data_IF_264257148329
#
_entry.id   IF_264257148329
#
_cell.length_a   1.000
_cell.length_b   1.000
_cell.length_c   1.000
_cell.angle_alpha   90.00
_cell.angle_beta   90.00
_cell.angle_gamma   90.00
#
_symmetry.space_group_name_H-M   'P 1'
#
loop_
_entity.id
_entity.type
_entity.pdbx_description
1 polymer ?
#
# COMPACT_ATOMS: atom_id res chain seq x y z
N UNK A 1 80.40 -12.79 -16.63
CA UNK A 1 80.26 -13.24 -18.01
C UNK A 1 81.36 -13.99 -18.64
N UNK A 2 81.39 -15.32 -18.77
CA UNK A 2 82.45 -15.96 -19.30
C UNK A 2 82.74 -16.51 -21.01
N UNK A 3 81.39 -15.68 -21.57
CA UNK A 3 80.91 -16.00 -22.92
C UNK A 3 80.31 -17.16 -23.34
N UNK A 4 79.94 -18.00 -22.46
CA UNK A 4 79.95 -19.23 -22.87
C UNK A 4 78.31 -19.40 -23.25
N UNK A 5 77.61 -17.93 -23.18
CA UNK A 5 76.37 -18.42 -23.57
C UNK A 5 75.46 -19.24 -22.49
N UNK A 6 75.98 -19.75 -21.56
CA UNK A 6 75.08 -20.72 -20.37
C UNK A 6 73.82 -19.33 -19.83
N UNK A 7 73.06 -19.76 -19.77
CA UNK A 7 71.89 -19.11 -19.36
C UNK A 7 71.14 -20.20 -18.25
N UNK A 8 70.90 -19.61 -16.99
CA UNK A 8 70.03 -20.38 -16.13
C UNK A 8 68.65 -19.61 -16.27
N UNK A 9 67.31 -20.50 -16.27
CA UNK A 9 66.41 -19.71 -16.04
C UNK A 9 65.78 -20.24 -14.49
N UNK A 10 64.53 -19.32 -14.26
CA UNK A 10 64.06 -19.47 -12.69
C UNK A 10 62.70 -19.37 -12.91
N UNK A 11 61.86 -20.00 -12.82
CA UNK A 11 60.66 -20.06 -13.31
C UNK A 11 59.98 -19.57 -11.86
N UNK A 12 59.16 -18.96 -11.81
CA UNK A 12 58.60 -18.10 -10.39
C UNK A 12 56.88 -18.22 -10.48
N UNK A 13 56.18 -19.16 -9.71
CA UNK A 13 54.98 -19.09 -9.74
C UNK A 13 54.67 -17.98 -8.88
N UNK A 14 53.27 -17.03 -9.12
CA UNK A 14 52.95 -16.45 -8.10
C UNK A 14 51.70 -16.86 -8.03
N UNK A 15 51.23 -17.04 -6.89
CA UNK A 15 49.94 -17.46 -6.39
C UNK A 15 49.62 -16.50 -5.47
N UNK A 16 48.01 -16.72 -5.14
CA UNK A 16 47.19 -15.87 -4.26
C UNK A 16 47.39 -14.52 -4.32
N UNK A 17 47.37 -13.95 -5.54
CA UNK A 17 47.11 -12.61 -6.26
C UNK A 17 45.91 -12.19 -5.87
N UNK A 18 45.15 -10.95 -4.89
CA UNK A 18 44.35 -10.73 -4.66
C UNK A 18 43.12 -9.86 -5.96
N UNK A 19 42.32 -10.77 -6.67
CA UNK A 19 41.74 -9.76 -7.61
C UNK A 19 40.68 -9.27 -7.09
N UNK A 20 40.37 -7.39 -7.03
CA UNK A 20 39.53 -7.11 -6.53
C UNK A 20 38.50 -6.87 -7.52
N UNK A 21 36.83 -6.36 -7.22
CA UNK A 21 35.92 -6.38 -8.31
C UNK A 21 36.06 -5.00 -8.41
N UNK A 22 36.25 -4.87 -9.95
CA UNK A 22 36.03 -3.39 -11.05
C UNK A 22 34.53 -2.80 -11.22
N UNK A 23 33.71 -3.57 -11.45
CA UNK A 23 32.10 -3.11 -11.62
C UNK A 23 31.24 -4.56 -11.24
N UNK A 24 29.95 -3.42 -11.21
CA UNK A 24 28.87 -4.86 -10.75
C UNK A 24 27.68 -4.02 -11.71
N UNK A 25 27.35 -5.30 -12.36
CA UNK A 25 25.86 -4.71 -12.89
C UNK A 25 25.14 -5.57 -12.57
N UNK A 26 23.39 -4.78 -12.12
CA UNK A 26 22.25 -5.55 -11.12
C UNK A 26 21.39 -5.23 -12.48
N UNK A 27 20.63 -6.34 -12.40
CA UNK A 27 19.70 -7.14 -13.84
C UNK A 27 18.50 -7.78 -12.81
N UNK A 28 17.18 -6.82 -13.57
CA UNK A 28 15.95 -7.77 -12.87
C UNK A 28 15.91 -9.12 -13.42
N UNK A 29 15.33 -10.37 -13.10
CA UNK A 29 14.61 -11.30 -13.97
C UNK A 29 13.99 -10.89 -15.48
N UNK A 30 14.25 -11.47 -16.80
CA UNK A 30 14.52 -11.34 -17.76
C UNK A 30 14.61 -9.73 -18.27
N UNK A 31 15.64 -9.05 -17.77
CA UNK A 31 15.76 -7.55 -17.49
C UNK A 31 14.20 -6.95 -17.11
N UNK A 32 13.44 -7.19 -16.45
CA UNK A 32 12.51 -6.10 -16.12
C UNK A 32 13.12 -5.51 -14.95
N UNK A 33 12.46 -4.16 -14.82
CA UNK A 33 12.59 -2.94 -14.17
C UNK A 33 11.41 -2.28 -13.25
N UNK A 34 10.33 -3.24 -13.30
CA UNK A 34 8.85 -2.75 -12.52
C UNK A 34 8.63 -3.97 -11.88
N UNK A 35 7.66 -3.79 -11.34
CA UNK A 35 6.53 -4.61 -10.32
C UNK A 35 5.32 -4.24 -10.25
N UNK A 36 4.51 -4.71 -10.88
CA UNK A 36 3.06 -3.98 -11.24
C UNK A 36 2.06 -4.78 -10.58
N UNK A 37 2.25 -5.89 -10.01
CA UNK A 37 1.69 -6.71 -9.11
C UNK A 37 1.29 -6.42 -7.54
N UNK A 38 0.24 -6.15 -6.93
CA UNK A 38 0.18 -6.05 -5.39
C UNK A 38 0.88 -7.25 -4.66
N UNK A 39 2.04 -6.63 -4.05
CA UNK A 39 3.14 -7.12 -3.13
C UNK A 39 3.75 -8.09 -4.33
N UNK A 40 3.91 -7.41 -5.34
CA UNK A 40 4.67 -8.32 -6.36
C UNK A 40 6.55 -8.56 -6.31
N UNK A 41 7.10 -9.26 -6.42
CA UNK A 41 8.38 -9.71 -6.44
C UNK A 41 8.98 -9.41 -8.05
N UNK A 42 10.35 -9.07 -7.56
CA UNK A 42 11.35 -9.04 -9.07
C UNK A 42 12.72 -9.88 -8.20
N UNK A 43 12.87 -10.96 -8.57
CA UNK A 43 14.18 -11.43 -8.20
C UNK A 43 16.17 -10.42 -9.32
N UNK A 44 16.73 -10.11 -8.25
CA UNK A 44 17.54 -9.50 -9.00
C UNK A 44 18.75 -10.17 -9.08
N UNK A 45 19.93 -10.19 -10.15
CA UNK A 45 21.45 -11.01 -10.35
C UNK A 45 22.17 -9.76 -10.24
N UNK A 46 23.08 -10.01 -9.58
CA UNK A 46 24.30 -8.94 -9.95
C UNK A 46 25.52 -9.76 -10.56
N UNK A 47 26.09 -9.10 -11.62
CA UNK A 47 26.75 -9.88 -12.51
C UNK A 47 28.32 -9.05 -12.12
N UNK A 48 29.14 -8.99 -11.37
CA UNK A 48 30.36 -8.75 -10.61
C UNK A 48 31.59 -8.96 -11.43
N UNK A 49 32.27 -7.88 -11.96
CA UNK A 49 33.30 -7.88 -13.30
C UNK A 49 34.72 -7.78 -12.07
N UNK A 50 36.17 -8.07 -12.23
CA UNK A 50 36.48 -8.98 -13.54
C UNK A 50 36.11 -10.77 -12.62
N UNK A 51 35.53 -11.40 -14.29
CA UNK A 51 34.94 -12.64 -13.64
C UNK A 51 35.90 -13.60 -13.12
N UNK A 52 37.17 -13.38 -12.60
CA UNK A 52 37.75 -13.92 -11.70
C UNK A 52 38.61 -13.44 -10.40
N UNK A 53 37.31 -12.28 -10.24
CA UNK A 53 37.39 -11.61 -8.96
C UNK A 53 37.92 -12.59 -7.68
N UNK A 54 38.54 -12.18 -6.85
CA UNK A 54 38.61 -13.32 -5.72
C UNK A 54 37.55 -13.57 -4.75
N UNK A 55 36.87 -12.40 -4.21
CA UNK A 55 35.20 -12.51 -3.90
C UNK A 55 34.21 -11.65 -4.96
N UNK A 56 33.22 -12.32 -5.21
CA UNK A 56 32.41 -12.18 -5.98
C UNK A 56 30.89 -11.96 -5.51
N UNK A 57 31.03 -12.06 -4.14
CA UNK A 57 30.15 -11.76 -2.59
C UNK A 57 29.33 -10.61 -2.81
N UNK A 58 27.88 -10.41 -2.94
CA UNK A 58 27.75 -8.64 -2.78
C UNK A 58 26.74 -8.83 -1.85
N UNK A 59 26.42 -7.59 -0.84
CA UNK A 59 25.09 -7.12 -0.06
C UNK A 59 24.50 -6.62 -0.51
N UNK A 60 23.29 -6.72 -0.67
CA UNK A 60 22.22 -6.42 -1.16
C UNK A 60 21.02 -5.54 -0.50
N UNK A 61 20.87 -4.12 -1.06
CA UNK A 61 20.31 -3.18 0.18
C UNK A 61 19.10 -2.33 -1.19
N UNK A 62 18.19 -1.46 -0.41
CA UNK A 62 17.27 -1.03 -0.88
C UNK A 62 17.20 0.37 -0.64
N UNK A 63 17.39 1.25 -1.37
CA UNK A 63 16.88 2.89 -0.97
C UNK A 63 15.67 3.07 -1.39
N UNK A 64 15.12 3.10 -0.55
CA UNK A 64 13.37 4.53 -0.76
C UNK A 64 13.58 5.17 -1.59
N UNK A 65 12.81 5.58 -2.80
CA UNK A 65 12.64 6.92 -3.16
C UNK A 65 11.10 7.36 -2.90
N UNK A 66 10.40 7.38 -3.46
CA UNK A 66 8.70 7.81 -3.84
C UNK A 66 8.02 6.77 -3.57
N UNK A 67 8.27 5.28 -3.97
CA UNK A 67 8.06 3.54 -3.57
C UNK A 67 8.70 3.24 -1.98
N UNK A 68 8.24 2.19 -1.89
CA UNK A 68 8.67 1.25 -0.77
C UNK A 68 8.77 -0.07 -1.32
N UNK A 69 9.78 -0.76 -1.00
CA UNK A 69 10.10 -1.92 -0.87
C UNK A 69 11.14 -2.78 -0.16
N UNK A 70 11.05 -4.19 0.28
CA UNK A 70 12.16 -4.46 0.73
C UNK A 70 13.09 -5.79 -0.18
N UNK A 71 14.06 -5.69 -0.10
CA UNK A 71 15.18 -7.19 -0.38
C UNK A 71 15.90 -7.84 0.36
N UNK A 72 15.77 -9.02 -0.08
CA UNK A 72 16.36 -10.01 0.77
C UNK A 72 17.95 -9.99 0.30
N UNK A 73 18.47 -11.59 1.51
CA UNK A 73 19.92 -11.67 1.32
C UNK A 73 20.39 -12.17 -0.55
N UNK A 74 18.88 -12.87 -0.65
CA UNK A 74 19.21 -13.29 -2.53
C UNK A 74 18.90 -12.10 -3.52
N UNK A 75 18.98 -11.39 -2.86
CA UNK A 75 18.54 -10.15 -3.82
C UNK A 75 17.34 -10.53 -4.54
N UNK A 76 15.93 -10.71 -3.74
CA UNK A 76 15.04 -10.54 -4.16
C UNK A 76 13.90 -9.52 -3.36
N UNK A 77 13.71 -9.08 -4.25
CA UNK A 77 12.49 -7.32 -4.17
C UNK A 77 11.29 -7.87 -3.93
N UNK A 78 10.55 -7.60 -2.76
CA UNK A 78 9.14 -7.37 -2.71
C UNK A 78 8.74 -5.91 -2.52
N UNK A 79 7.77 -5.89 -2.92
CA UNK A 79 6.86 -4.32 -3.23
C UNK A 79 6.02 -4.13 -2.17
N UNK A 80 6.04 -2.95 -1.56
CA UNK A 80 5.29 -2.94 -0.14
C UNK A 80 4.27 -1.28 -0.51
N UNK A 81 4.97 -0.20 -1.47
CA UNK A 81 3.91 0.75 -2.07
C UNK A 81 4.37 1.23 -3.63
N UNK A 82 3.38 2.00 -4.03
CA UNK A 82 3.98 2.54 -5.48
C UNK A 82 4.84 3.78 -5.57
N UNK A 83 5.58 3.88 -6.58
CA UNK A 83 6.54 4.83 -6.94
C UNK A 83 8.12 4.23 -7.01
N UNK A 84 9.28 4.84 -6.90
CA UNK A 84 10.12 4.15 -7.04
C UNK A 84 11.37 3.55 -5.90
N UNK A 85 11.90 3.27 -6.63
CA UNK A 85 12.81 2.51 -5.54
C UNK A 85 14.15 2.05 -5.82
N UNK A 86 15.51 1.87 -5.51
CA UNK A 86 16.77 1.67 -5.74
C UNK A 86 17.07 0.57 -5.36
N UNK A 87 17.53 -0.90 -5.93
CA UNK A 87 18.47 -1.72 -5.26
C UNK A 87 19.66 -1.23 -5.78
N UNK A 88 20.92 -1.91 -4.78
CA UNK A 88 22.28 -2.00 -4.43
C UNK A 88 22.62 -2.87 -4.33
N UNK A 89 23.54 -3.52 -4.98
CA UNK A 89 24.55 -4.63 -4.80
C UNK A 89 26.21 -4.08 -4.86
N UNK A 90 26.24 -3.87 -3.19
CA UNK A 90 27.71 -3.39 -3.28
C UNK A 90 28.65 -4.98 -2.98
N UNK A 91 29.69 -4.57 -3.19
CA UNK A 91 30.86 -5.51 -3.40
C UNK A 91 31.98 -5.95 -2.13
N UNK A 92 31.38 -7.63 -1.62
CA UNK A 92 32.44 -7.59 -0.07
C UNK A 92 33.59 -8.05 -0.10
N UNK A 93 34.41 -7.55 -1.48
CA UNK A 93 36.04 -7.44 -1.35
C UNK A 93 36.82 -6.37 -0.78
N UNK A 94 35.91 -5.38 0.15
CA UNK A 94 36.57 -3.89 0.30
C UNK A 94 36.61 -3.01 -0.65
N UNK A 95 36.52 -3.45 -1.98
CA UNK A 95 36.46 -2.21 -2.86
C UNK A 95 35.57 -1.25 -2.82
N UNK A 96 34.59 -1.56 -2.11
CA UNK A 96 33.28 -0.52 -2.17
C UNK A 96 32.22 -0.35 -3.52
N UNK A 97 32.98 -0.95 -4.65
CA UNK A 97 32.38 -1.24 -5.85
C UNK A 97 30.45 -1.51 -5.50
N UNK A 98 29.46 -0.68 -6.02
CA UNK A 98 28.62 -0.74 -5.94
C UNK A 98 27.67 -1.15 -7.33
N UNK A 99 26.93 -1.82 -7.67
CA UNK A 99 25.69 -1.77 -8.61
C UNK A 99 24.24 -1.49 -8.40
N UNK A 100 23.98 -0.71 -9.09
CA UNK A 100 22.40 -0.52 -8.64
C UNK A 100 21.55 -0.54 -10.17
N UNK A 101 20.49 -0.41 -9.84
CA UNK A 101 18.78 -0.98 -10.61
C UNK A 101 17.87 0.03 -10.04
N UNK A 102 17.38 0.90 -10.88
CA UNK A 102 15.93 1.50 -10.39
C UNK A 102 15.09 0.69 -10.90
N UNK A 103 14.02 0.69 -9.73
CA UNK A 103 12.86 -0.28 -10.12
C UNK A 103 11.62 0.69 -10.05
N UNK A 104 10.50 0.68 -10.77
CA UNK A 104 9.12 1.69 -10.77
C UNK A 104 8.48 0.32 -10.39
N UNK A 105 7.64 0.43 -9.23
CA UNK A 105 6.52 -0.25 -8.18
C UNK A 105 5.03 0.53 -8.70
N UNK A 106 4.43 0.16 -9.16
CA UNK A 106 2.25 0.30 -9.53
C UNK A 106 1.95 -0.83 -8.97
N UNK A 107 0.23 -0.34 -8.88
CA UNK A 107 -0.47 -1.35 -8.86
C UNK A 107 -0.65 -2.33 -7.28
N UNK A 108 0.14 -1.44 -6.08
CA UNK A 108 -0.41 -1.58 -5.11
C UNK A 108 -1.24 -1.68 -4.45
N UNK A 109 -1.96 -2.21 -3.42
CA UNK A 109 -3.61 -1.91 -3.06
C UNK A 109 -3.17 -1.58 -1.59
N UNK A 110 -3.89 -0.16 -1.86
CA UNK A 110 -3.81 0.57 -0.63
C UNK A 110 -5.10 0.18 0.62
N UNK A 111 -5.66 -0.76 1.39
CA UNK A 111 -6.91 -0.83 1.61
C UNK A 111 -7.24 0.43 2.79
N UNK A 112 -8.61 0.67 3.04
CA UNK A 112 -9.19 0.93 3.59
C UNK A 112 -8.84 0.88 5.28
N UNK A 113 -7.93 2.07 6.18
CA UNK A 113 -8.24 1.53 7.81
C UNK A 113 -9.42 2.43 8.77
N UNK A 114 -9.96 3.27 7.81
CA UNK A 114 -10.95 4.35 8.82
C UNK A 114 -11.95 5.01 7.95
N UNK A 115 -13.21 4.81 8.19
CA UNK A 115 -14.44 5.71 8.16
C UNK A 115 -14.34 6.72 8.87
N UNK A 116 -14.89 8.14 8.92
CA UNK A 116 -15.59 8.82 9.83
C UNK A 116 -16.49 9.33 9.19
N UNK A 117 -17.91 9.27 9.52
CA UNK A 117 -19.43 9.74 8.81
C UNK A 117 -19.61 11.16 9.84
N UNK A 118 -20.18 12.24 9.02
CA UNK A 118 -20.34 13.52 9.66
C UNK A 118 -21.80 13.65 8.93
N UNK A 119 -22.55 14.35 9.45
CA UNK A 119 -23.87 15.37 9.03
C UNK A 119 -23.46 16.18 8.45
N UNK A 120 -24.32 17.09 7.30
CA UNK A 120 -23.91 18.40 6.79
C UNK A 120 -24.02 19.61 8.28
N UNK A 121 -23.12 20.12 8.37
CA UNK A 121 -22.60 21.29 8.85
C UNK A 121 -22.34 20.46 10.62
N UNK A 122 -22.00 19.38 10.59
CA UNK A 122 -22.03 18.40 12.05
C UNK A 122 -23.39 17.96 13.14
N UNK A 123 -24.54 18.18 11.82
CA UNK A 123 -25.49 17.88 12.83
C UNK A 123 -25.78 15.96 12.82
N UNK A 124 -26.27 15.79 13.94
CA UNK A 124 -26.59 14.11 14.40
C UNK A 124 -28.35 14.32 14.05
N UNK A 125 -29.06 15.36 14.15
CA UNK A 125 -30.36 15.69 14.36
C UNK A 125 -30.88 15.98 13.15
N UNK A 126 -32.50 15.47 12.55
CA UNK A 126 -33.28 15.64 11.72
C UNK A 126 -34.74 16.35 12.93
N UNK A 127 -34.83 17.30 13.03
CA UNK A 127 -36.14 17.87 13.81
C UNK A 127 -37.24 18.35 12.67
N UNK A 128 -37.28 18.15 11.52
CA UNK A 128 -38.86 18.28 10.71
C UNK A 128 -39.22 17.09 10.19
N UNK A 129 -40.95 16.88 10.20
CA UNK A 129 -41.31 16.04 9.59
C UNK A 129 -40.81 15.91 8.26
N UNK A 130 -40.39 14.72 7.60
CA UNK A 130 -39.85 13.95 6.62
C UNK A 130 -38.71 14.47 5.96
N UNK A 131 -38.15 15.25 7.50
CA UNK A 131 -36.92 16.07 7.70
C UNK A 131 -35.54 15.03 6.94
N UNK A 132 -34.26 15.99 6.08
CA UNK A 132 -33.42 14.96 5.77
C UNK A 132 -32.12 15.82 6.21
N UNK A 133 -31.06 14.72 5.88
CA UNK A 133 -29.96 14.83 6.53
C UNK A 133 -28.66 14.43 5.68
N UNK A 134 -27.78 15.29 5.05
CA UNK A 134 -26.65 14.92 4.02
C UNK A 134 -25.64 14.09 5.04
N UNK A 135 -25.16 12.98 4.85
CA UNK A 135 -24.23 12.68 5.38
C UNK A 135 -22.83 12.62 4.52
N UNK A 136 -21.74 12.93 5.03
CA UNK A 136 -20.32 12.37 4.35
C UNK A 136 -19.39 11.37 4.84
N UNK A 137 -18.80 10.74 4.12
CA UNK A 137 -17.81 9.75 4.29
C UNK A 137 -16.79 10.25 4.10
N UNK A 138 -15.51 10.44 4.85
CA UNK A 138 -14.58 10.76 5.11
C UNK A 138 -13.07 9.09 5.26
N UNK A 139 -12.69 8.76 4.09
CA UNK A 139 -11.95 7.75 4.12
C UNK A 139 -10.89 7.73 4.06
N UNK A 140 -9.89 6.77 5.17
CA UNK A 140 -8.57 6.99 5.62
C UNK A 140 -7.72 5.64 5.35
N UNK A 141 -6.62 5.63 5.07
CA UNK A 141 -5.80 6.92 4.24
C UNK A 141 -6.06 7.51 2.97
N UNK A 142 -5.68 8.64 2.39
CA UNK A 142 -6.16 9.35 2.06
C UNK A 142 -6.41 9.30 0.21
N UNK A 143 -5.33 8.29 0.25
CA UNK A 143 -4.34 7.59 -0.88
C UNK A 143 -5.03 5.56 -1.40
N UNK A 144 -5.85 5.75 -0.10
CA UNK A 144 -6.49 4.19 -0.60
C UNK A 144 -6.99 4.17 -1.83
N UNK A 145 -6.48 3.08 -2.24
CA UNK A 145 -6.84 2.70 -3.94
C UNK A 145 -8.16 2.47 -4.10
N UNK A 146 -9.76 1.97 -3.02
CA UNK A 146 -10.78 2.65 -3.24
C UNK A 146 -11.67 2.77 -2.20
N UNK A 147 -11.90 4.24 -2.75
CA UNK A 147 -12.30 4.87 -1.41
C UNK A 147 -14.25 5.14 -1.39
N UNK A 148 -14.60 4.04 -2.55
CA UNK A 148 -16.09 4.23 -2.48
C UNK A 148 -17.07 3.32 -1.00
N UNK A 149 -18.23 3.88 -0.72
CA UNK A 149 -18.37 3.43 0.42
C UNK A 149 -19.94 3.03 0.03
N UNK A 150 -20.52 1.81 0.45
CA UNK A 150 -22.09 1.87 0.77
C UNK A 150 -22.43 1.97 1.73
N UNK A 151 -24.07 2.83 1.86
CA UNK A 151 -24.70 3.23 2.54
C UNK A 151 -25.61 2.62 3.24
N UNK A 152 -25.32 2.57 4.55
CA UNK A 152 -26.95 1.64 5.19
C UNK A 152 -27.85 2.29 6.29
N UNK A 153 -28.87 1.90 6.76
CA UNK A 153 -28.93 2.37 8.12
C UNK A 153 -30.01 0.75 8.92
N UNK A 154 -29.14 1.67 10.28
CA UNK A 154 -29.91 0.13 11.17
C UNK A 154 -30.54 1.04 12.03
N UNK A 155 -32.01 0.54 11.79
CA UNK A 155 -33.01 1.58 12.77
C UNK A 155 -33.09 1.27 13.83
N UNK A 156 -32.93 2.01 15.06
CA UNK A 156 -33.24 1.69 16.33
C UNK A 156 -34.55 1.94 17.00
N UNK A 157 -34.68 2.96 18.05
CA UNK A 157 -36.66 3.32 18.17
C UNK A 157 -37.22 4.40 17.29
N UNK A 158 -35.97 5.09 16.26
CA UNK A 158 -36.59 5.62 14.83
C UNK A 158 -36.33 4.78 13.90
N UNK A 159 -37.16 5.59 13.24
CA UNK A 159 -36.73 5.07 11.55
C UNK A 159 -36.17 6.01 10.25
N UNK A 160 -36.04 5.87 9.51
CA UNK A 160 -35.20 6.20 8.20
C UNK A 160 -34.77 5.61 7.11
N UNK A 161 -34.35 6.20 6.09
CA UNK A 161 -34.04 5.13 4.72
C UNK A 161 -32.93 6.45 4.72
N UNK A 162 -32.18 5.93 3.70
CA UNK A 162 -30.46 6.35 3.24
C UNK A 162 -30.10 6.04 1.60
N UNK A 163 -29.91 6.83 1.48
CA UNK A 163 -29.82 6.64 -0.41
C UNK A 163 -28.26 6.17 -0.90
N UNK A 164 -27.71 5.70 -1.78
CA UNK A 164 -26.87 5.92 -2.57
C UNK A 164 -25.72 7.13 -1.94
N UNK A 165 -26.34 7.96 -1.64
CA UNK A 165 -25.47 9.25 -2.08
C UNK A 165 -25.28 9.90 -0.40
N UNK A 166 -25.70 9.28 0.20
CA UNK A 166 -25.56 9.42 1.79
C UNK A 166 -26.70 10.34 2.46
N UNK A 167 -27.72 10.46 1.62
CA UNK A 167 -28.86 11.32 1.76
C UNK A 167 -30.05 10.67 3.03
N UNK A 168 -30.20 10.64 4.52
CA UNK A 168 -30.95 10.30 5.03
C UNK A 168 -32.11 11.12 5.23
N UNK A 169 -33.39 10.24 5.02
CA UNK A 169 -34.86 10.62 4.85
C UNK A 169 -35.26 10.60 6.40
N UNK A 170 -35.87 11.11 7.07
CA UNK A 170 -36.75 10.58 8.09
C UNK A 170 -38.15 10.08 8.26
N UNK A 171 -38.46 9.31 9.28
CA UNK A 171 -39.76 8.56 8.75
C UNK A 171 -40.23 8.26 10.01
N UNK A 172 -39.67 8.01 11.26
CA UNK A 172 -40.56 8.14 12.87
C UNK A 172 -39.08 8.51 13.46
N UNK A 173 -39.68 9.21 14.85
CA UNK A 173 -39.26 9.90 16.06
C UNK A 173 -38.14 8.49 16.55
N UNK A 174 -36.69 8.85 16.86
CA UNK A 174 -36.33 8.00 17.78
C UNK A 174 -34.93 7.91 17.46
N UNK A 175 -33.94 7.04 17.47
CA UNK A 175 -33.18 7.24 16.77
C UNK A 175 -32.15 6.28 16.24
N UNK A 176 -31.56 6.35 14.96
CA UNK A 176 -31.09 5.27 14.28
C UNK A 176 -29.67 5.45 13.83
N UNK A 177 -28.77 4.50 13.43
CA UNK A 177 -27.60 4.55 13.30
C UNK A 177 -27.42 4.68 11.03
N UNK A 178 -26.77 5.69 11.10
CA UNK A 178 -26.10 5.19 9.49
C UNK A 178 -24.73 4.79 9.38
N UNK A 179 -25.04 3.77 8.37
CA UNK A 179 -23.10 3.19 8.13
C UNK A 179 -22.85 3.68 6.53
N UNK A 180 -21.46 3.79 6.71
CA UNK A 180 -20.66 3.34 5.75
C UNK A 180 -19.64 2.47 5.39
N UNK A 181 -19.87 1.38 4.87
CA UNK A 181 -19.04 0.35 4.90
C UNK A 181 -17.99 0.32 3.82
N UNK A 182 -16.91 -0.01 3.54
CA UNK A 182 -16.08 0.40 2.64
C UNK A 182 -15.93 -0.73 1.60
N UNK A 183 -15.39 -0.57 0.16
CA UNK A 183 -15.90 -1.22 -0.72
C UNK A 183 -14.93 -1.92 -1.43
N UNK A 184 -13.71 -1.80 -0.63
CA UNK A 184 -12.55 -2.29 -0.87
C UNK A 184 -12.20 -4.03 -0.29
N UNK A 185 -13.49 -4.12 0.36
CA UNK A 185 -12.76 -5.59 0.87
C UNK A 185 -11.99 -5.64 2.26
N UNK A 186 -11.83 -4.41 2.72
CA UNK A 186 -11.23 -4.08 4.10
C UNK A 186 -12.33 -4.93 5.70
N UNK A 187 -13.44 -4.42 5.14
CA UNK A 187 -14.74 -4.91 6.32
C UNK A 187 -15.12 -3.42 6.85
N UNK A 188 -14.04 -2.34 6.62
CA UNK A 188 -14.54 -0.68 7.76
C UNK A 188 -15.66 -0.14 7.53
N UNK A 189 -15.67 -0.38 8.25
CA UNK A 189 -17.29 0.81 8.79
C UNK A 189 -17.07 1.77 9.57
N UNK A 190 -17.40 3.42 9.26
CA UNK A 190 -17.79 4.38 9.71
C UNK A 190 -19.59 4.52 9.99
N UNK A 191 -19.78 4.83 11.38
CA UNK A 191 -21.30 4.90 11.68
C UNK A 191 -21.23 6.65 12.23
N UNK A 192 -22.77 6.59 12.44
CA UNK A 192 -23.22 7.51 12.96
C UNK A 192 -24.24 7.71 13.46
N UNK A 193 -24.75 7.78 15.02
CA UNK A 193 -25.72 7.82 15.22
C UNK A 193 -27.30 9.46 14.64
N UNK A 194 -28.19 9.12 14.75
CA UNK A 194 -28.94 10.24 14.47
C UNK A 194 -30.24 10.57 15.39
N UNK A 195 -29.96 11.21 16.04
CA UNK A 195 -31.55 11.54 16.42
C UNK A 195 -32.59 12.66 15.36
N UNK A 196 -34.01 11.59 15.67
CA UNK A 196 -35.42 12.00 14.72
C UNK A 196 -36.49 12.51 16.07
N UNK A 197 -36.44 13.77 15.48
CA UNK A 197 -37.43 14.18 16.41
C UNK A 197 -38.61 14.78 15.16
N UNK A 198 -39.50 15.07 15.86
CA UNK A 198 -40.94 16.29 14.80
C UNK A 198 -41.38 15.42 13.49
N UNK A 199 -41.08 14.02 13.35
CA UNK A 199 -42.07 13.49 12.82
C UNK A 199 -43.67 13.46 13.06
N UNK A 200 -44.65 13.63 11.87
CA UNK A 200 -46.14 13.67 12.48
C UNK A 200 -46.38 12.23 12.39
N UNK A 201 -46.77 11.45 13.08
CA UNK A 201 -47.78 10.44 12.61
C UNK A 201 -49.31 10.78 12.78
N UNK A 202 -49.45 10.47 11.12
CA UNK A 202 -51.06 10.54 11.08
C UNK A 202 -52.20 9.21 11.69
N UNK A 203 -53.06 9.92 12.36
CA UNK A 203 -53.88 8.86 13.00
C UNK A 203 -54.55 8.27 12.12
N UNK A 204 -54.45 6.64 11.43
CA UNK A 204 -54.83 5.81 10.62
C UNK A 204 -56.39 4.85 11.13
N UNK A 205 -56.81 5.07 12.35
CA UNK A 205 -57.92 4.39 12.60
C UNK A 205 -58.51 4.93 13.50
N UNK A 206 -59.70 5.27 13.82
CA UNK A 206 -61.02 5.55 15.59
C UNK A 206 -61.84 4.23 15.53
N UNK A 207 -61.56 3.97 16.16
CA UNK A 207 -62.87 3.00 16.72
C UNK A 207 -63.56 3.49 18.25
N UNK A 208 -64.85 3.56 17.78
CA UNK A 208 -66.02 4.16 18.64
C UNK A 208 -66.39 2.73 19.39
N UNK A 209 -66.46 2.68 20.70
CA UNK A 209 -67.39 1.56 21.18
C UNK A 209 -68.48 1.95 21.99
N UNK A 210 -69.53 1.96 21.41
CA UNK A 210 -70.56 2.05 22.75
C UNK A 210 -70.76 1.64 23.54
N UNK A 211 -71.29 1.78 25.05
CA UNK A 211 -72.00 1.32 26.47
C UNK A 211 -73.02 0.58 26.43
#
# INVERSE_FOLDING_TARGET
NDGSGVTGTLVITITNQFIPVTSITVTGAGGATTITADNGQLQLTAIVLPADATNKTVTWSIVNGTGQATINTTGLVTAVSNGTVTARATANDGSGIVGSLVITISGQIIPVTNITVTGAGGSTVISSDNGTLQLTATVLPADATNKTVTWSIVNGTGQATINTTGLVTAVANGNVTARATANDGSGIVGSLVITISGQIIPVTSITVTGA
#
